data_IF_231198263509
#
_entry.id   IF_231198263509
#
_cell.length_a   1.000
_cell.length_b   1.000
_cell.length_c   1.000
_cell.angle_alpha   90.00
_cell.angle_beta   90.00
_cell.angle_gamma   90.00
#
_symmetry.space_group_name_H-M   'P 1'
#
loop_
_entity.id
_entity.type
_entity.pdbx_description
1 polymer ?
#
# COMPACT_ATOMS: atom_id res chain seq x y z
N UNK A 1 -38.69 11.07 -0.59
CA UNK A 1 -37.85 10.61 1.10
C UNK A 1 -37.33 9.58 1.16
N UNK A 2 -37.86 8.48 0.73
CA UNK A 2 -37.63 6.74 0.68
C UNK A 2 -36.85 6.60 -0.57
N UNK A 3 -36.62 7.09 -1.80
CA UNK A 3 -35.73 7.30 -3.02
C UNK A 3 -34.16 7.36 -2.71
N UNK A 4 -34.22 8.55 -1.56
CA UNK A 4 -32.64 8.90 -1.15
C UNK A 4 -31.73 8.01 -0.34
N UNK A 5 -33.08 7.19 0.12
CA UNK A 5 -32.07 6.04 1.36
C UNK A 5 -32.07 4.94 0.33
N UNK A 6 -32.38 4.86 -0.72
CA UNK A 6 -31.96 3.80 -1.69
C UNK A 6 -30.73 3.95 -2.10
N UNK A 7 -30.32 4.86 -2.79
CA UNK A 7 -28.80 5.60 -3.17
C UNK A 7 -28.09 5.43 -2.11
N UNK A 8 -28.17 5.33 -0.79
CA UNK A 8 -27.75 5.59 0.36
C UNK A 8 -26.88 4.08 -0.14
N UNK A 9 -27.72 3.08 -0.11
CA UNK A 9 -27.83 1.44 0.32
C UNK A 9 -26.95 1.19 -0.94
N UNK A 10 -27.04 2.01 -2.25
CA UNK A 10 -25.99 1.80 -3.06
C UNK A 10 -24.80 1.99 -3.33
N UNK A 11 -24.50 2.73 -2.48
CA UNK A 11 -22.72 3.60 -2.34
C UNK A 11 -22.20 2.53 -0.73
N UNK A 12 -22.73 1.44 -0.45
CA UNK A 12 -21.55 0.55 -0.11
C UNK A 12 -21.16 -0.42 -0.45
N UNK A 13 -20.11 -0.44 -1.27
CA UNK A 13 -19.52 -1.58 -1.65
C UNK A 13 -18.69 -1.88 -0.36
N UNK A 14 -18.58 -2.06 0.59
CA UNK A 14 -18.25 -2.83 1.46
C UNK A 14 -17.76 -4.31 0.72
N UNK A 15 -16.96 -4.25 0.01
CA UNK A 15 -16.31 -5.40 -0.62
C UNK A 15 -14.76 -5.67 -0.17
N UNK A 16 -14.52 -5.91 0.91
CA UNK A 16 -13.07 -6.73 1.57
C UNK A 16 -12.65 -7.86 0.92
N UNK A 17 -12.67 -7.67 -0.40
CA UNK A 17 -12.42 -8.36 -1.48
C UNK A 17 -11.28 -7.62 -2.40
N UNK A 18 -10.74 -8.27 -3.22
CA UNK A 18 -9.28 -7.79 -4.24
C UNK A 18 -10.05 -7.86 -5.33
N UNK A 19 -10.56 -6.64 -5.12
CA UNK A 19 -11.14 -5.93 -6.38
C UNK A 19 -9.95 -5.71 -7.69
N UNK A 20 -10.16 -6.73 -8.90
CA UNK A 20 -9.05 -5.67 -9.28
C UNK A 20 -8.84 -3.96 -9.63
N UNK A 21 -8.00 -3.19 -8.98
CA UNK A 21 -7.90 -1.71 -9.05
C UNK A 21 -7.25 -2.11 -11.06
N UNK A 22 -7.93 -1.08 -11.41
CA UNK A 22 -7.52 -0.63 -12.35
C UNK A 22 -5.92 -0.02 -12.36
N UNK A 23 -5.32 0.13 -13.92
CA UNK A 23 -3.95 0.33 -13.97
C UNK A 23 -3.83 1.95 -13.26
N UNK A 24 -5.07 2.49 -13.40
CA UNK A 24 -5.33 4.23 -13.33
C UNK A 24 -5.04 4.19 -11.76
N UNK A 25 -5.92 3.23 -10.77
CA UNK A 25 -6.00 4.05 -9.34
C UNK A 25 -4.95 3.38 -8.93
N UNK A 26 -4.20 2.08 -9.55
CA UNK A 26 -3.00 1.87 -9.02
C UNK A 26 -1.27 2.92 -8.94
N UNK A 27 -1.56 3.34 -10.16
CA UNK A 27 -0.92 4.48 -10.49
C UNK A 27 -0.96 6.44 -9.51
N UNK A 28 -2.32 6.57 -9.18
CA UNK A 28 -2.21 7.70 -7.88
C UNK A 28 -2.16 6.86 -6.99
N UNK A 29 -2.75 5.64 -6.61
CA UNK A 29 -2.15 5.00 -4.84
C UNK A 29 -0.60 5.28 -4.74
N UNK A 30 0.03 4.69 -5.99
CA UNK A 30 1.72 4.44 -5.89
C UNK A 30 2.00 5.70 -5.67
N UNK A 31 1.92 7.06 -5.99
CA UNK A 31 2.18 8.20 -6.18
C UNK A 31 1.64 8.71 -4.66
N UNK A 32 0.65 8.60 -4.00
CA UNK A 32 0.23 9.25 -2.75
C UNK A 32 1.21 8.35 -1.97
N UNK A 33 1.85 7.11 -2.52
CA UNK A 33 2.16 6.34 -1.53
C UNK A 33 4.17 6.77 -0.87
N UNK A 34 4.83 6.97 -2.32
CA UNK A 34 5.52 7.49 -2.28
C UNK A 34 5.72 8.38 -1.90
N UNK A 35 5.17 9.45 -2.33
CA UNK A 35 5.45 10.39 -1.26
C UNK A 35 4.90 10.84 -0.23
N UNK A 36 4.13 9.98 0.56
CA UNK A 36 3.84 10.12 1.76
C UNK A 36 5.11 9.65 2.36
N UNK A 37 5.55 8.55 2.16
CA UNK A 37 6.99 7.62 2.84
C UNK A 37 7.99 7.77 1.98
N UNK A 38 8.55 8.74 1.19
CA UNK A 38 9.72 9.26 0.95
C UNK A 38 11.03 8.96 1.71
N UNK A 39 10.67 9.14 3.11
CA UNK A 39 11.57 9.58 4.36
C UNK A 39 12.23 7.97 4.78
N UNK A 40 11.35 7.36 4.22
CA UNK A 40 11.66 5.76 4.85
C UNK A 40 13.06 5.18 3.95
N UNK A 41 13.36 5.61 2.89
CA UNK A 41 13.94 5.40 1.55
C UNK A 41 15.41 6.04 2.52
N UNK A 42 15.20 7.03 3.36
CA UNK A 42 16.61 7.85 3.57
C UNK A 42 16.51 7.36 5.37
N UNK A 43 15.87 6.14 5.75
CA UNK A 43 15.78 5.87 6.76
C UNK A 43 14.98 6.66 8.16
N UNK A 44 13.95 7.35 7.66
CA UNK A 44 13.54 8.36 8.46
C UNK A 44 12.20 7.62 9.07
N UNK A 45 12.02 7.95 10.32
CA UNK A 45 10.83 7.59 10.99
C UNK A 45 9.54 7.77 9.89
N UNK A 46 7.87 7.30 10.03
CA UNK A 46 6.67 7.16 9.24
C UNK A 46 6.74 8.40 10.10
N UNK A 47 6.16 9.41 8.94
CA UNK A 47 5.03 10.01 9.57
C UNK A 47 4.21 9.05 9.49
N UNK A 48 2.55 9.88 10.43
CA UNK A 48 1.33 9.16 11.16
C UNK A 48 0.34 8.94 9.32
N UNK A 49 0.59 9.98 8.35
CA UNK A 49 0.29 9.66 6.57
C UNK A 49 0.80 8.84 6.18
N UNK A 50 2.35 8.61 6.38
CA UNK A 50 2.86 7.66 5.59
C UNK A 50 2.07 5.65 6.36
N UNK A 51 1.81 6.27 7.29
CA UNK A 51 1.46 4.78 8.20
C UNK A 51 -0.17 4.52 7.38
N UNK A 52 -0.71 5.80 7.51
CA UNK A 52 -2.35 5.51 6.64
C UNK A 52 -2.11 4.70 5.78
N UNK A 53 -1.03 5.18 4.55
CA UNK A 53 -1.28 5.07 3.35
C UNK A 53 -0.89 3.40 3.15
N UNK A 54 0.61 3.19 3.84
CA UNK A 54 0.79 1.88 4.11
C UNK A 54 0.00 0.53 4.89
N UNK A 55 -1.21 0.80 5.31
CA UNK A 55 -2.59 0.49 5.60
C UNK A 55 -3.49 -0.02 4.99
N UNK A 56 -3.76 1.20 3.93
CA UNK A 56 -4.79 1.32 3.03
C UNK A 56 -4.15 0.55 1.27
N UNK A 57 -3.29 1.16 1.78
CA UNK A 57 -2.34 0.53 -0.16
C UNK A 57 -2.98 -0.59 -0.57
N UNK A 58 -3.42 -0.95 -2.01
CA UNK A 58 -3.58 -2.68 -1.75
C UNK A 58 -2.30 -2.90 -2.37
N UNK A 59 -1.23 -4.34 -1.96
CA UNK A 59 -0.41 -5.37 -2.44
C UNK A 59 -0.15 -5.29 -4.13
N UNK A 60 -1.43 -6.04 -4.59
CA UNK A 60 -1.58 -5.44 -6.36
C UNK A 60 -1.09 -4.46 -6.80
N UNK A 61 -1.13 -3.42 -5.99
CA UNK A 61 -0.93 -2.20 -7.01
C UNK A 61 0.93 -1.90 -6.36
N UNK A 62 1.22 -2.19 -5.80
CA UNK A 62 2.95 -2.34 -5.03
C UNK A 62 3.80 -2.77 -5.87
N UNK A 63 3.67 -4.25 -5.26
CA UNK A 63 4.55 -5.38 -5.81
C UNK A 63 4.50 -5.24 -7.40
N UNK A 64 4.15 -5.00 -8.53
CA UNK A 64 4.66 -4.90 -10.00
C UNK A 64 5.52 -4.16 -9.87
N UNK A 65 5.49 -2.52 -9.07
CA UNK A 65 6.50 -2.01 -9.63
C UNK A 65 7.90 -1.52 -8.41
N UNK A 66 7.67 -2.98 -7.83
CA UNK A 66 9.07 -3.13 -7.26
C UNK A 66 9.85 -4.02 -7.81
N UNK A 67 10.89 -2.80 -8.65
CA UNK A 67 12.01 -3.55 -9.44
C UNK A 67 12.97 -4.18 -8.94
N UNK A 68 14.34 -4.59 -9.46
CA UNK A 68 15.62 -4.78 -8.75
C UNK A 68 16.09 -3.63 -8.34
N UNK A 69 15.78 -2.36 -9.43
CA UNK A 69 16.83 -1.09 -9.23
C UNK A 69 16.19 -0.38 -7.95
N UNK A 70 14.81 -0.26 -7.36
CA UNK A 70 14.40 0.75 -6.65
C UNK A 70 14.66 -0.40 -5.26
N UNK A 71 14.39 -2.17 -5.43
CA UNK A 71 15.04 -2.84 -3.92
C UNK A 71 16.95 -2.15 -3.64
N UNK A 72 17.23 -2.19 -4.90
CA UNK A 72 18.97 -1.88 -4.21
C UNK A 72 18.47 -0.30 -3.57
N UNK A 73 18.04 0.52 -3.51
CA UNK A 73 17.58 2.17 -3.19
C UNK A 73 17.12 1.85 -1.83
N UNK A 74 16.49 1.02 -1.66
CA UNK A 74 15.91 0.64 -0.48
C UNK A 74 16.22 -0.51 1.05
N UNK A 75 16.56 0.01 2.03
CA UNK A 75 17.29 -0.71 2.89
C UNK A 75 15.22 -1.90 3.47
N UNK A 76 15.42 -3.37 2.59
CA UNK A 76 13.80 -3.88 2.46
C UNK A 76 13.88 -4.45 4.41
N UNK A 77 15.13 -4.37 4.94
CA UNK A 77 14.61 -4.99 6.59
C UNK A 77 13.40 -3.89 7.01
N UNK A 78 14.08 -2.38 6.99
CA UNK A 78 13.72 -1.35 7.77
C UNK A 78 12.57 -0.92 7.61
N UNK A 79 12.16 -1.03 6.01
CA UNK A 79 11.39 -1.08 5.58
C UNK A 79 10.15 -2.20 6.15
N UNK A 80 10.58 -3.38 6.14
CA UNK A 80 9.51 -4.56 6.55
C UNK A 80 9.02 -3.85 8.09
N UNK A 81 9.59 -3.47 8.83
CA UNK A 81 10.02 -3.12 10.63
C UNK A 81 8.97 -1.84 10.31
N UNK A 82 9.05 -0.79 9.88
CA UNK A 82 8.24 0.31 9.09
C UNK A 82 7.08 -0.26 9.05
N UNK A 83 6.76 -0.84 8.21
CA UNK A 83 5.23 -1.70 7.42
C UNK A 83 4.65 -2.52 9.12
N UNK A 84 5.52 -2.75 9.98
CA UNK A 84 4.63 -3.97 10.73
C UNK A 84 4.59 -2.78 11.67
N UNK A 85 4.96 -1.86 12.04
CA UNK A 85 5.41 -0.82 13.52
C UNK A 85 4.08 -0.20 12.38
N UNK A 86 3.70 0.42 11.60
CA UNK A 86 2.43 0.90 10.97
C UNK A 86 1.22 0.31 10.98
N UNK A 87 1.89 -1.23 11.65
CA UNK A 87 0.08 -1.97 12.06
C UNK A 87 0.01 -3.10 10.67
N UNK A 88 0.72 -2.61 9.85
CA UNK A 88 0.21 -3.95 8.79
C UNK A 88 1.20 -5.17 8.47
N UNK A 89 0.21 -6.09 8.71
CA UNK A 89 1.11 -7.73 8.82
C UNK A 89 1.77 -7.51 7.38
N UNK A 90 2.84 -8.22 7.46
CA UNK A 90 3.94 -8.36 6.03
C UNK A 90 3.99 -10.22 6.91
N UNK A 91 4.05 -10.48 5.14
CA UNK A 91 3.91 -12.32 5.54
C UNK A 91 5.07 -12.86 5.00
N UNK A 92 5.77 -13.78 5.98
CA UNK A 92 7.11 -14.18 5.48
C UNK A 92 7.40 -14.83 4.27
N UNK A 93 8.53 -14.88 3.56
CA UNK A 93 8.27 -15.63 2.39
C UNK A 93 7.85 -15.25 1.30
N UNK A 94 7.14 -13.79 1.07
CA UNK A 94 6.53 -13.30 0.80
C UNK A 94 7.41 -12.59 -1.05
N UNK A 95 6.52 -13.41 -2.17
CA UNK A 95 7.43 -12.63 -3.18
C UNK A 95 6.59 -11.58 -3.66
N UNK A 96 7.05 -10.42 -3.71
CA UNK A 96 7.09 -8.73 -3.86
C UNK A 96 7.39 -7.78 -4.77
N UNK A 97 6.97 -8.23 -6.39
CA UNK A 97 8.16 -7.80 -7.30
C UNK A 97 9.47 -8.80 -7.88
N UNK A 98 10.70 -7.70 -7.12
CA UNK A 98 12.09 -8.32 -6.94
C UNK A 98 12.43 -8.82 -5.80
N UNK A 99 11.80 -8.37 -4.66
CA UNK A 99 11.93 -8.48 -3.48
C UNK A 99 11.12 -9.53 -2.56
N UNK A 100 11.41 -11.01 -1.88
CA UNK A 100 11.32 -11.74 -1.03
C UNK A 100 11.02 -11.35 0.44
N UNK A 101 10.29 -11.18 1.21
CA UNK A 101 10.62 -10.89 2.52
C UNK A 101 10.98 -12.14 3.02
N UNK A 102 11.98 -11.84 4.46
CA UNK A 102 12.62 -12.65 5.02
C UNK A 102 11.93 -13.97 5.87
#
# INVERSE_FOLDING_TARGET
>A
MVLMLWLAMLNENIGGGVMAQSAGQCKEERRILVNACKGVITRKPPTPYCCQRLRVTQINCVCPVITPQLAALIDVNYAIKVIQGCGRQVPRHFKCGSITTP
#
